data_IF_290667755045
#
_entry.id   IF_290667755045
#
_cell.length_a   1.000
_cell.length_b   1.000
_cell.length_c   1.000
_cell.angle_alpha   90.00
_cell.angle_beta   90.00
_cell.angle_gamma   90.00
#
_symmetry.space_group_name_H-M   'P 1'
#
loop_
_entity.id
_entity.type
_entity.pdbx_description
1 polymer ?
#
# COMPACT_ATOMS: atom_id res chain seq x y z
N UNK A 1 7.62 -1.37 -9.45
CA UNK A 1 7.74 -2.68 -8.72
C UNK A 1 6.55 -3.41 -8.15
N UNK A 2 6.42 -4.42 -7.58
CA UNK A 2 5.64 -5.09 -7.26
C UNK A 2 4.77 -4.94 -6.34
N UNK A 3 3.49 -5.10 -6.12
CA UNK A 3 2.67 -4.34 -5.06
C UNK A 3 1.90 -5.56 -4.91
N UNK A 4 1.84 -6.01 -3.36
CA UNK A 4 0.68 -6.95 -3.19
C UNK A 4 0.15 -6.33 -2.20
N UNK A 5 -1.43 -7.09 -1.86
CA UNK A 5 -1.86 -6.40 -0.99
C UNK A 5 -2.97 -7.59 -0.50
N UNK A 6 -2.71 -7.62 0.78
CA UNK A 6 -3.63 -8.49 1.62
C UNK A 6 -4.88 -8.84 1.92
N UNK A 7 -5.65 -9.40 2.30
CA UNK A 7 -7.22 -9.18 2.31
C UNK A 7 -7.76 -8.62 3.19
N UNK A 8 -8.68 -8.37 2.89
CA UNK A 8 -9.29 -7.28 3.76
C UNK A 8 -8.62 -5.76 4.58
N UNK A 9 -7.95 -5.62 3.32
CA UNK A 9 -6.84 -4.32 3.02
C UNK A 9 -8.09 -3.10 2.39
N UNK A 10 -7.75 -1.94 3.25
CA UNK A 10 -8.74 -0.97 2.75
C UNK A 10 -7.63 0.17 2.63
N UNK A 11 -7.84 1.09 1.34
CA UNK A 11 -6.95 2.01 1.09
C UNK A 11 -8.18 2.61 0.17
N UNK A 12 -7.39 4.37 1.46
CA UNK A 12 -8.54 5.33 1.17
C UNK A 12 -7.97 6.52 0.18
N UNK A 13 -8.51 6.80 -0.79
CA UNK A 13 -8.99 8.21 -1.69
C UNK A 13 -7.46 8.97 -1.49
N UNK A 14 -6.33 9.18 -2.25
CA UNK A 14 -5.50 10.04 -2.14
C UNK A 14 -4.27 9.17 -1.28
N UNK A 15 -4.07 8.04 -1.17
CA UNK A 15 -3.00 7.37 -0.60
C UNK A 15 -1.80 6.92 -1.61
N UNK A 16 -0.78 6.71 -1.79
CA UNK A 16 0.05 6.70 -2.78
C UNK A 16 0.91 5.76 -2.40
N UNK A 17 1.18 4.61 -2.76
CA UNK A 17 1.92 3.67 -2.73
C UNK A 17 3.03 2.99 -4.34
N UNK A 18 4.09 3.67 -4.27
CA UNK A 18 5.30 3.72 -5.06
C UNK A 18 6.48 2.64 -4.78
N UNK A 19 6.18 1.36 -5.66
CA UNK A 19 7.23 0.68 -5.76
C UNK A 19 8.26 0.62 -6.85
N UNK A 20 9.54 1.17 -6.30
CA UNK A 20 10.57 1.28 -7.21
C UNK A 20 11.93 0.84 -7.19
N UNK A 21 12.30 0.44 -5.78
CA UNK A 21 13.43 -0.06 -5.45
C UNK A 21 13.23 -1.60 -5.18
N UNK A 22 11.96 -2.14 -4.99
CA UNK A 22 11.60 -3.54 -4.75
C UNK A 22 10.42 -3.53 -4.98
N UNK A 23 10.20 -4.82 -4.26
CA UNK A 23 8.42 -5.16 -3.81
C UNK A 23 8.11 -4.48 -2.76
N UNK A 24 6.56 -3.83 -2.71
CA UNK A 24 6.17 -3.57 -1.58
C UNK A 24 4.83 -4.99 -1.24
N UNK A 25 4.39 -5.41 0.35
CA UNK A 25 3.86 -6.30 0.66
C UNK A 25 2.88 -5.79 1.80
N UNK A 26 1.48 -5.13 1.68
CA UNK A 26 0.74 -4.79 2.68
C UNK A 26 0.18 -6.04 2.91
N UNK A 27 0.52 -6.20 4.06
CA UNK A 27 -0.45 -7.41 5.06
C UNK A 27 -1.88 -7.53 4.63
N UNK A 28 -2.37 -8.50 5.30
CA UNK A 28 -3.91 -8.25 5.52
C UNK A 28 -4.47 -7.51 6.96
N UNK A 29 -5.81 -7.04 6.88
CA UNK A 29 -6.90 -5.75 7.58
C UNK A 29 -5.72 -5.15 7.85
N UNK A 30 -5.37 -3.93 6.68
CA UNK A 30 -4.66 -2.50 7.25
C UNK A 30 -5.90 -1.88 6.47
N UNK A 31 -5.38 -0.75 6.99
CA UNK A 31 -6.04 0.80 7.01
C UNK A 31 -5.27 1.29 6.58
N UNK A 32 -5.22 1.80 5.54
CA UNK A 32 -4.35 2.85 4.75
C UNK A 32 -4.96 4.30 4.90
N UNK A 33 -4.90 5.25 5.26
CA UNK A 33 -5.97 6.63 5.35
C UNK A 33 -5.53 7.26 4.49
N UNK A 34 -6.17 8.50 3.86
CA UNK A 34 -5.43 9.26 3.40
C UNK A 34 -4.90 10.34 3.29
N UNK A 35 -3.78 10.54 2.62
CA UNK A 35 -2.29 11.21 2.08
C UNK A 35 -1.41 10.36 2.76
N UNK A 36 -0.99 9.09 2.79
CA UNK A 36 -0.37 8.32 3.32
C UNK A 36 0.44 8.28 1.92
N UNK A 37 2.03 7.96 1.81
CA UNK A 37 2.80 7.83 1.01
C UNK A 37 4.16 6.81 1.19
N UNK A 38 3.43 5.68 0.82
CA UNK A 38 4.30 4.14 1.20
C UNK A 38 5.19 4.51 -0.02
N UNK A 39 7.06 4.74 0.12
CA UNK A 39 8.22 4.28 -0.98
C UNK A 39 8.49 2.88 -0.55
N UNK A 40 8.95 2.33 -1.42
CA UNK A 40 10.05 1.54 -1.89
C UNK A 40 10.93 1.88 -2.80
#
# INVERSE_FOLDING_TARGET
GEITIGSRTVIHPKAHIIAEAGPIVIGESNLIEEQVKIIN
#
